data_IF_251053169679
#
_entry.id   IF_251053169679
#
_cell.length_a   1.000
_cell.length_b   1.000
_cell.length_c   1.000
_cell.angle_alpha   90.00
_cell.angle_beta   90.00
_cell.angle_gamma   90.00
#
_symmetry.space_group_name_H-M   'P 1'
#
loop_
_entity.id
_entity.type
_entity.pdbx_description
1 polymer ?
#
# COMPACT_ATOMS: atom_id res chain seq x y z
N UNK A 1 -16.08 -3.49 26.96
CA UNK A 1 -16.07 -3.62 25.16
C UNK A 1 -16.73 -4.62 24.95
N UNK A 2 -16.74 -5.24 23.86
CA UNK A 2 -16.89 -6.83 23.32
C UNK A 2 -16.02 -7.26 23.00
N UNK A 3 -15.40 -8.77 22.65
CA UNK A 3 -14.00 -9.28 22.12
C UNK A 3 -14.15 -8.58 20.67
N UNK A 4 -15.02 -8.19 19.59
CA UNK A 4 -15.06 -8.32 18.14
C UNK A 4 -14.76 -6.43 18.48
N UNK A 5 -14.87 -5.83 19.34
CA UNK A 5 -14.41 -4.16 19.57
C UNK A 5 -12.84 -4.38 20.11
N UNK A 6 -12.54 -5.04 20.34
CA UNK A 6 -10.87 -5.44 21.04
C UNK A 6 -10.26 -5.43 19.51
N UNK A 7 -10.35 -6.68 19.21
CA UNK A 7 -10.31 -6.85 17.74
C UNK A 7 -10.28 -5.95 16.68
N UNK A 8 -11.10 -5.66 16.42
CA UNK A 8 -10.83 -4.79 15.56
C UNK A 8 -10.42 -3.18 15.68
N UNK A 9 -10.50 -2.46 16.80
CA UNK A 9 -9.73 -1.51 17.39
C UNK A 9 -8.11 -2.04 17.15
N UNK A 10 -7.91 -3.06 17.58
CA UNK A 10 -6.10 -3.54 17.23
C UNK A 10 -5.96 -3.76 15.99
N UNK A 11 -6.82 -4.32 15.20
CA UNK A 11 -6.80 -4.31 14.06
C UNK A 11 -6.52 -3.27 13.29
N UNK A 12 -7.09 -2.29 13.44
CA UNK A 12 -7.20 -0.94 12.63
C UNK A 12 -6.32 -0.21 13.19
N UNK A 13 -5.29 -0.48 14.52
CA UNK A 13 -4.39 0.71 15.25
C UNK A 13 -2.74 -0.91 13.82
N UNK A 14 -3.06 -1.63 14.41
CA UNK A 14 -1.97 -2.49 13.64
C UNK A 14 -1.74 -2.60 11.90
N UNK A 15 -3.16 -1.89 11.06
CA UNK A 15 -3.19 -1.91 9.89
C UNK A 15 -2.75 -0.42 9.56
N UNK A 16 -2.98 0.90 10.24
CA UNK A 16 -2.96 2.19 10.23
C UNK A 16 -1.44 2.24 10.28
N UNK A 17 -0.66 1.49 11.45
CA UNK A 17 0.88 1.29 11.26
C UNK A 17 1.58 0.66 10.48
N UNK A 18 1.32 -0.56 9.74
CA UNK A 18 1.35 -0.85 8.94
C UNK A 18 1.06 -0.21 7.10
N UNK A 19 0.51 0.64 7.46
CA UNK A 19 0.05 1.41 6.10
C UNK A 19 1.34 2.33 6.07
N UNK A 20 1.48 3.17 6.94
CA UNK A 20 2.90 4.19 7.03
C UNK A 20 4.34 3.40 6.89
N UNK A 21 4.30 2.51 7.81
CA UNK A 21 5.67 1.67 7.69
C UNK A 21 6.40 1.48 6.41
N UNK A 22 5.17 0.61 5.59
CA UNK A 22 5.11 0.16 4.35
C UNK A 22 6.42 0.92 3.43
N UNK A 23 5.93 2.44 3.84
CA UNK A 23 7.06 3.56 2.87
C UNK A 23 8.12 3.48 3.25
N UNK A 24 8.87 2.76 4.64
CA UNK A 24 9.84 3.05 5.20
C UNK A 24 10.95 2.81 4.21
N UNK A 25 10.54 1.49 3.46
CA UNK A 25 11.33 0.99 2.41
C UNK A 25 11.98 2.18 1.42
N UNK A 26 11.20 2.98 1.10
CA UNK A 26 11.82 3.82 0.11
C UNK A 26 13.09 4.38 0.91
N UNK A 27 13.55 4.78 2.13
CA UNK A 27 14.40 4.82 2.75
C UNK A 27 15.63 4.49 1.98
N UNK A 28 15.55 3.47 2.12
CA UNK A 28 16.97 2.41 1.68
C UNK A 28 17.35 2.64 0.65
N UNK A 29 18.55 2.70 0.36
CA UNK A 29 19.73 3.09 -0.94
C UNK A 29 18.60 2.32 -2.41
N UNK A 30 19.01 3.57 -3.45
CA UNK A 30 18.70 2.79 -4.56
C UNK A 30 19.00 1.38 -4.63
N UNK A 31 20.21 1.31 -4.43
CA UNK A 31 21.11 -0.74 -4.89
C UNK A 31 20.40 -1.39 -3.54
N UNK A 32 20.28 -0.89 -3.01
CA UNK A 32 18.99 -2.15 -2.03
C UNK A 32 18.14 -2.83 -2.58
N UNK A 33 17.34 -1.67 -2.59
CA UNK A 33 15.50 -1.70 -3.18
C UNK A 33 15.76 -2.45 -4.33
N UNK A 34 16.68 -1.74 -5.23
CA UNK A 34 16.81 -2.95 -6.81
C UNK A 34 17.11 -4.10 -6.57
N UNK A 35 18.41 -4.75 -5.56
CA UNK A 35 18.97 -6.19 -5.53
C UNK A 35 17.21 -7.21 -4.36
N UNK A 36 16.69 -6.25 -3.82
CA UNK A 36 15.47 -6.68 -3.01
C UNK A 36 14.43 -7.29 -4.10
N UNK A 37 14.32 -6.45 -4.77
CA UNK A 37 13.40 -6.26 -6.21
C UNK A 37 13.24 -7.31 -7.07
N UNK A 38 14.78 -7.21 -7.68
CA UNK A 38 15.50 -8.46 -8.54
C UNK A 38 15.35 -9.97 -8.06
N UNK A 39 15.36 -9.77 -6.73
CA UNK A 39 15.32 -11.27 -5.78
C UNK A 39 13.76 -11.45 -6.15
N UNK A 40 12.83 -10.51 -5.59
CA UNK A 40 11.34 -11.16 -5.86
C UNK A 40 11.06 -11.74 -7.36
N UNK A 41 11.43 -11.17 -8.73
CA UNK A 41 11.24 -11.24 -9.82
C UNK A 41 12.02 -12.60 -10.08
N UNK A 42 13.19 -12.78 -9.60
CA UNK A 42 13.87 -13.91 -9.65
C UNK A 42 13.98 -14.24 -11.46
N UNK A 43 14.19 -13.38 -12.08
CA UNK A 43 14.09 -13.63 -13.67
C UNK A 43 12.81 -14.02 -14.58
N UNK A 44 11.85 -13.64 -13.74
CA UNK A 44 10.64 -14.07 -14.09
C UNK A 44 9.82 -12.60 -14.48
N UNK A 45 8.64 -12.82 -15.40
CA UNK A 45 7.56 -11.40 -15.42
C UNK A 45 6.47 -11.02 -14.33
N UNK A 46 6.14 -11.97 -13.60
CA UNK A 46 5.35 -11.72 -12.12
C UNK A 46 6.07 -12.11 -10.90
N UNK A 47 5.77 -11.73 -9.66
CA UNK A 47 6.74 -12.01 -8.53
C UNK A 47 5.51 -11.86 -7.43
N UNK A 48 4.28 -11.71 -7.75
CA UNK A 48 3.37 -11.07 -6.66
C UNK A 48 1.53 -12.50 -6.83
N UNK A 49 1.65 -13.30 -7.25
CA UNK A 49 0.32 -13.77 -8.16
C UNK A 49 -0.32 -14.34 -6.78
N UNK A 50 0.95 -14.92 -5.95
CA UNK A 50 -0.06 -15.79 -4.57
C UNK A 50 0.01 -15.07 -3.93
N UNK A 51 0.33 -13.71 -3.25
CA UNK A 51 0.40 -12.63 -2.27
C UNK A 51 -0.70 -12.41 -2.58
N UNK A 52 -1.11 -11.69 -4.01
CA UNK A 52 -2.33 -11.06 -4.56
C UNK A 52 -4.11 -11.48 -3.88
N UNK A 53 -3.86 -13.13 -4.42
CA UNK A 53 -4.52 -13.20 -3.65
C UNK A 53 -4.81 -13.69 -2.30
N UNK A 54 -3.39 -14.03 -1.41
CA UNK A 54 -3.61 -13.81 0.10
C UNK A 54 -4.15 -12.11 0.58
N UNK A 55 -3.47 -11.33 -0.23
CA UNK A 55 -4.01 -9.92 -0.02
C UNK A 55 -5.36 -9.64 -0.05
N UNK A 56 -5.84 -10.49 -0.86
CA UNK A 56 -7.73 -10.33 -1.69
C UNK A 56 -8.19 -10.66 -0.40
N UNK A 57 -8.33 -11.70 0.01
CA UNK A 57 -8.63 -12.44 1.03
C UNK A 57 -8.69 -11.78 2.09
N UNK A 58 -7.40 -11.41 2.36
CA UNK A 58 -7.06 -10.76 4.21
C UNK A 58 -7.75 -9.22 3.99
N UNK A 59 -7.63 -8.62 3.02
CA UNK A 59 -8.71 -7.48 2.62
C UNK A 59 -10.37 -7.28 2.96
N UNK A 60 -11.04 -8.65 2.37
CA UNK A 60 -12.46 -8.99 2.61
C UNK A 60 -12.60 -9.29 3.49
N UNK A 61 -11.63 -10.08 4.56
CA UNK A 61 -12.00 -10.46 5.96
C UNK A 61 -12.02 -8.77 6.66
N UNK A 62 -11.30 -8.35 6.92
CA UNK A 62 -11.03 -6.98 7.41
C UNK A 62 -12.34 -5.93 6.90
N UNK A 63 -12.47 -6.08 5.77
CA UNK A 63 -13.82 -5.31 5.42
C UNK A 63 -15.27 -5.54 6.08
N UNK A 64 -15.15 -7.18 6.49
CA UNK A 64 -16.05 -8.01 7.20
C UNK A 64 -16.07 -7.75 8.79
N UNK A 65 -15.02 -7.91 9.18
CA UNK A 65 -14.60 -7.54 10.40
C UNK A 65 -15.39 -6.02 10.97
N UNK A 66 -14.75 -5.19 10.03
CA UNK A 66 -15.25 -3.79 10.69
C UNK A 66 -17.04 -3.83 10.03
N UNK A 67 -17.17 -4.08 9.24
CA UNK A 67 -19.19 -4.21 8.77
C UNK A 67 -19.63 -4.95 9.96
N UNK A 68 -19.36 -5.96 10.41
CA UNK A 68 -19.76 -6.69 11.30
C UNK A 68 -19.91 -6.05 12.91
N UNK A 69 -18.59 -5.45 13.32
CA UNK A 69 -18.45 -4.12 14.20
C UNK A 69 -19.16 -2.95 14.47
N UNK A 70 -19.78 -2.96 13.28
CA UNK A 70 -21.13 -1.88 12.75
C UNK A 70 -20.11 -0.59 12.56
N UNK A 71 -19.40 -0.44 11.53
CA UNK A 71 -18.70 0.56 10.82
C UNK A 71 -20.18 1.56 10.00
N UNK A 72 -20.32 2.50 10.07
CA UNK A 72 -20.56 3.96 9.69
C UNK A 72 -21.03 3.82 8.24
N UNK A 73 -21.93 3.55 7.42
CA UNK A 73 -21.80 2.54 6.06
C UNK A 73 -21.43 4.02 4.89
N UNK A 74 -21.77 5.36 5.17
CA UNK A 74 -21.06 6.84 4.94
C UNK A 74 -19.61 6.87 5.02
N UNK A 75 -19.40 6.82 6.15
CA UNK A 75 -17.99 6.42 6.57
C UNK A 75 -16.75 5.18 5.93
N UNK A 76 -17.49 4.44 5.62
CA UNK A 76 -16.94 3.10 5.10
C UNK A 76 -17.08 3.67 3.58
N UNK A 77 -17.86 3.97 2.86
CA UNK A 77 -17.79 3.98 1.46
C UNK A 77 -17.03 5.07 1.15
N UNK A 78 -16.98 6.11 1.98
CA UNK A 78 -16.30 7.44 1.91
C UNK A 78 -14.40 7.13 2.01
N UNK A 79 -14.09 6.42 2.98
CA UNK A 79 -12.97 5.53 3.09
C UNK A 79 -12.77 4.76 2.02
N UNK A 80 -13.13 4.10 1.50
CA UNK A 80 -13.36 3.38 -0.10
C UNK A 80 -12.81 3.75 -1.10
N UNK A 81 -13.82 5.44 -1.34
CA UNK A 81 -13.32 6.14 -2.77
C UNK A 81 -11.83 6.79 -2.23
N UNK A 82 -11.65 7.23 -1.32
CA UNK A 82 -10.62 7.85 -0.83
C UNK A 82 -9.03 7.23 -1.14
N UNK A 83 -9.45 5.70 -0.65
CA UNK A 83 -8.46 5.14 -1.07
C UNK A 83 -7.77 4.60 -2.05
N UNK A 84 -9.13 4.19 -3.13
CA UNK A 84 -8.92 3.94 -4.14
C UNK A 84 -8.56 5.23 -5.15
N UNK A 85 -8.74 6.50 -4.74
CA UNK A 85 -8.30 7.94 -5.62
C UNK A 85 -7.13 7.99 -5.03
N UNK A 86 -6.69 7.84 -4.18
CA UNK A 86 -5.32 7.58 -3.77
C UNK A 86 -4.45 6.75 -4.15
N UNK A 87 -4.64 5.34 -4.39
CA UNK A 87 -3.92 4.80 -5.33
C UNK A 87 -3.84 4.77 -6.92
N UNK A 88 -5.08 5.51 -7.05
CA UNK A 88 -4.89 5.66 -8.80
C UNK A 88 -4.22 7.10 -8.92
N UNK A 89 -3.91 7.78 -8.14
CA UNK A 89 -2.95 9.09 -8.24
C UNK A 89 -1.83 8.70 -7.98
N UNK A 90 -1.68 7.52 -6.98
CA UNK A 90 -0.29 7.39 -6.53
C UNK A 90 0.61 6.80 -7.95
N UNK A 91 -0.27 5.81 -8.43
CA UNK A 91 0.48 5.04 -10.13
C UNK A 91 0.57 6.15 -11.32
N UNK A 92 -0.40 7.00 -11.37
CA UNK A 92 -0.23 7.94 -12.13
C UNK A 92 1.10 8.90 -12.28
N UNK A 93 1.75 8.81 -11.03
CA UNK A 93 2.81 9.70 -10.97
C UNK A 93 3.93 9.10 -11.75
N UNK A 94 3.64 7.63 -12.02
CA UNK A 94 4.61 7.09 -12.65
C UNK A 94 4.83 7.27 -13.75
N UNK A 95 4.16 7.90 -14.64
CA UNK A 95 3.73 8.03 -15.98
C UNK A 95 4.99 8.42 -16.92
N UNK A 96 6.14 8.83 -16.50
CA UNK A 96 7.50 9.08 -17.09
C UNK A 96 8.52 7.80 -17.22
N UNK A 97 9.16 7.57 -18.80
CA UNK A 97 9.66 6.91 -18.65
C UNK A 97 11.01 6.64 -18.28
N UNK A 98 11.03 5.60 -17.52
CA UNK A 98 12.77 5.09 -16.55
C UNK A 98 13.82 5.12 -17.87
N UNK A 99 15.05 5.17 -17.49
CA UNK A 99 16.20 5.47 -17.98
C UNK A 99 16.91 4.20 -18.79
N UNK A 100 16.71 3.53 -19.90
CA UNK A 100 17.68 2.24 -20.16
C UNK A 100 18.03 1.76 -19.25
N UNK A 101 19.05 2.41 -18.56
CA UNK A 101 20.18 1.78 -17.81
C UNK A 101 19.18 1.19 -16.59
N UNK A 102 18.47 1.72 -16.08
CA UNK A 102 17.23 1.28 -14.77
C UNK A 102 16.32 0.75 -15.25
N UNK A 103 15.71 0.14 -16.25
CA UNK A 103 14.49 -0.13 -17.14
C UNK A 103 14.60 -1.68 -16.55
N UNK A 104 13.30 -2.54 -16.55
CA UNK A 104 13.46 -3.97 -16.19
C UNK A 104 14.33 -4.56 -17.23
N UNK A 105 14.67 -5.75 -16.58
CA UNK A 105 15.33 -6.79 -17.51
C UNK A 105 14.15 -7.91 -17.97
N UNK A 106 14.22 -8.14 -19.06
CA UNK A 106 13.43 -9.15 -19.53
C UNK A 106 13.16 -10.34 -19.18
N UNK A 107 12.51 -11.11 -18.78
CA UNK A 107 11.29 -10.68 -19.54
C UNK A 107 10.39 -9.95 -18.48
N UNK A 108 10.14 -8.80 -19.57
CA UNK A 108 9.37 -7.93 -18.69
C UNK A 108 7.66 -8.02 -18.84
N UNK A 109 6.84 -7.29 -18.06
CA UNK A 109 5.55 -7.29 -17.67
C UNK A 109 4.94 -5.53 -17.28
N UNK A 110 4.00 -5.28 -17.55
CA UNK A 110 3.32 -4.03 -17.61
C UNK A 110 3.63 -3.78 -15.55
N UNK A 111 3.63 -4.20 -14.46
CA UNK A 111 3.63 -4.54 -13.19
C UNK A 111 4.84 -4.34 -13.57
N UNK A 112 5.98 -5.40 -13.94
CA UNK A 112 7.75 -5.04 -13.81
C UNK A 112 8.01 -4.18 -14.08
N UNK A 113 7.81 -3.18 -15.01
CA UNK A 113 8.04 -2.57 -15.35
C UNK A 113 7.21 -1.33 -14.44
N UNK A 114 6.21 -1.04 -13.97
CA UNK A 114 5.78 -0.09 -12.57
C UNK A 114 6.87 -0.57 -11.92
N UNK A 115 6.91 -1.45 -11.31
CA UNK A 115 7.66 -1.95 -9.79
C UNK A 115 9.33 -0.69 -10.40
N UNK A 116 9.82 -1.30 -11.11
CA UNK A 116 11.12 -0.65 -11.98
C UNK A 116 10.83 0.92 -11.66
N UNK A 117 9.94 1.53 -12.21
CA UNK A 117 10.00 2.93 -11.98
C UNK A 117 9.73 3.22 -10.70
N UNK A 118 8.83 2.50 -9.79
CA UNK A 118 8.59 2.99 -8.53
C UNK A 118 9.82 3.08 -7.73
N UNK A 119 10.83 1.91 -7.71
CA UNK A 119 12.31 2.16 -7.49
C UNK A 119 13.22 3.44 -8.03
N UNK A 120 13.38 3.54 -9.32
CA UNK A 120 14.12 4.39 -9.48
C UNK A 120 13.72 5.86 -8.84
N UNK A 121 12.54 6.13 -9.07
CA UNK A 121 11.65 7.19 -8.07
C UNK A 121 10.86 7.61 -7.47
N UNK A 122 10.99 6.90 -6.14
CA UNK A 122 9.88 6.76 -5.17
C UNK A 122 8.77 7.75 -4.70
N UNK A 123 9.56 9.07 -4.95
CA UNK A 123 8.97 10.11 -4.23
C UNK A 123 8.24 10.45 -5.10
N UNK A 124 8.34 10.45 -6.52
CA UNK A 124 7.19 11.03 -7.72
C UNK A 124 5.74 11.14 -6.85
N UNK A 125 4.97 10.16 -5.73
CA UNK A 125 3.69 10.37 -5.44
C UNK A 125 4.14 11.22 -3.93
N UNK A 126 4.71 12.00 -3.55
CA UNK A 126 5.03 11.92 -1.79
C UNK A 126 3.75 13.25 -1.63
N UNK A 127 3.14 14.03 -2.29
CA UNK A 127 1.70 14.54 -2.23
C UNK A 127 0.36 13.43 -1.83
N UNK A 128 0.73 12.44 -2.47
CA UNK A 128 -0.52 11.21 -2.11
C UNK A 128 0.15 10.39 -0.95
N UNK A 129 1.59 10.21 -1.13
CA UNK A 129 2.18 9.54 0.44
C UNK A 129 1.90 10.85 1.80
N UNK A 130 1.86 11.99 1.64
CA UNK A 130 1.68 13.13 2.75
C UNK A 130 0.18 12.78 3.24
N UNK A 131 -0.65 13.16 2.17
CA UNK A 131 -2.00 12.98 2.46
C UNK A 131 -2.05 11.75 3.19
N UNK A 132 -1.78 10.19 2.56
CA UNK A 132 -2.43 9.85 3.08
C UNK A 132 -1.81 9.36 4.68
N UNK A 133 -0.53 9.94 4.94
CA UNK A 133 0.29 9.47 6.32
C UNK A 133 -0.95 10.45 7.26
N UNK A 134 -1.20 11.84 6.94
CA UNK A 134 -1.97 12.45 7.52
C UNK A 134 -3.23 12.16 7.54
N UNK A 135 -3.46 11.27 7.07
CA UNK A 135 -5.26 10.92 7.47
C UNK A 135 -5.00 9.84 8.19
N UNK A 136 -3.84 8.97 8.27
CA UNK A 136 -3.44 7.79 9.06
C UNK A 136 -3.29 8.25 10.21
N UNK A 137 -2.18 8.94 10.81
CA UNK A 137 -1.95 9.59 11.68
C UNK A 137 -3.37 10.16 12.68
N UNK A 138 -4.08 10.94 12.14
CA UNK A 138 -5.28 11.50 12.54
C UNK A 138 -6.47 10.26 13.05
N UNK A 139 -6.55 9.77 11.93
CA UNK A 139 -7.39 8.22 12.81
C UNK A 139 -6.94 7.54 13.90
N UNK A 140 -5.78 7.25 13.83
CA UNK A 140 -4.81 7.10 15.48
C UNK A 140 -5.17 7.65 16.31
N UNK A 141 -4.55 9.39 16.14
CA UNK A 141 -5.47 9.52 17.11
C UNK A 141 -6.78 9.62 17.86
N UNK A 142 -7.29 9.88 17.25
CA UNK A 142 -9.10 9.68 17.27
C UNK A 142 -9.13 8.24 18.12
N UNK A 143 -8.59 7.39 17.51
CA UNK A 143 -8.91 5.85 18.61
C UNK A 143 -8.03 5.92 19.51
N UNK A 144 -7.03 7.02 20.10
CA UNK A 144 -6.29 7.03 21.34
C UNK A 144 -7.06 8.24 22.33
N UNK A 145 -7.69 9.08 21.80
CA UNK A 145 -8.83 9.78 22.63
C UNK A 145 -10.01 9.37 22.48
N UNK A 146 -10.57 8.32 22.22
CA UNK A 146 -11.88 7.90 22.71
C UNK A 146 -11.04 7.01 23.50
#
# INVERSE_FOLDING_TARGET
>A
MTVVNTIATVAAVVLGLHIITKFAFFALPYRRRRALLDKQYGGKASATDTSDVVLMAFTVAIAALFLWRGADPAGFLGGLWVGATLIQLYFHRFHRPVARERAAPPPTSPLKEMSYAIQDAPWRPWPQLLTLTVLVLFSLAQLAWK
#
